data_IF_490334623115
#
_entry.id   IF_490334623115
#
_cell.length_a   1.000
_cell.length_b   1.000
_cell.length_c   1.000
_cell.angle_alpha   90.00
_cell.angle_beta   90.00
_cell.angle_gamma   90.00
#
_symmetry.space_group_name_H-M   'P 1'
#
loop_
_entity.id
_entity.type
_entity.pdbx_description
1 polymer ?
#
# COMPACT_ATOMS: atom_id res chain seq x y z
N UNK A 1 8.82 -27.19 14.36
CA UNK A 1 8.23 -26.30 13.58
C UNK A 1 8.39 -25.32 13.34
N UNK A 2 8.70 -24.44 11.35
CA UNK A 2 8.74 -23.08 11.30
C UNK A 2 7.24 -22.80 11.37
N UNK A 3 7.43 -21.65 12.37
CA UNK A 3 6.12 -20.70 12.66
C UNK A 3 6.32 -19.94 11.73
N UNK A 4 5.35 -19.49 11.01
CA UNK A 4 5.13 -18.65 10.01
C UNK A 4 4.50 -17.32 10.52
N UNK A 5 5.05 -16.25 9.84
CA UNK A 5 4.94 -14.87 10.44
C UNK A 5 3.34 -14.11 10.31
N UNK A 6 2.93 -13.78 11.18
CA UNK A 6 1.35 -12.83 11.13
C UNK A 6 1.85 -11.59 11.46
N UNK A 7 1.58 -10.34 10.46
CA UNK A 7 1.39 -9.43 10.41
C UNK A 7 -0.19 -8.52 10.64
N UNK A 8 -0.31 -7.50 11.25
CA UNK A 8 -1.47 -6.91 11.07
C UNK A 8 -1.08 -5.40 10.65
N UNK A 9 -1.62 -5.02 10.10
CA UNK A 9 -1.59 -3.38 9.65
C UNK A 9 -3.01 -2.78 10.34
N UNK A 10 -3.00 -1.86 10.88
CA UNK A 10 -3.98 -1.21 11.37
C UNK A 10 -4.02 0.24 11.34
N UNK A 11 -5.25 0.70 11.39
CA UNK A 11 -5.08 2.48 11.35
C UNK A 11 -5.11 2.96 12.72
N UNK A 12 -4.79 3.77 12.96
CA UNK A 12 -4.38 4.14 14.45
C UNK A 12 -5.78 4.74 14.81
N UNK A 13 -6.15 4.28 16.48
CA UNK A 13 -7.43 4.59 16.26
C UNK A 13 -7.84 6.08 16.49
N UNK A 14 -7.09 7.01 16.88
CA UNK A 14 -7.27 8.82 17.12
C UNK A 14 -7.06 8.69 15.59
N UNK A 15 -6.58 8.41 14.72
CA UNK A 15 -6.94 8.87 13.33
C UNK A 15 -8.14 7.84 12.45
N UNK A 16 -8.43 6.94 12.87
CA UNK A 16 -9.52 6.10 12.43
C UNK A 16 -11.15 7.46 13.02
N UNK A 17 -11.12 7.53 14.39
CA UNK A 17 -12.00 8.57 15.16
C UNK A 17 -12.43 10.09 14.05
N UNK A 18 -11.62 10.28 13.48
CA UNK A 18 -11.49 11.49 12.45
C UNK A 18 -12.09 11.85 11.49
N UNK A 19 -11.50 10.04 10.96
CA UNK A 19 -12.35 9.76 9.57
C UNK A 19 -13.20 8.50 9.23
N UNK A 20 -14.23 8.37 10.33
CA UNK A 20 -15.29 7.52 10.31
C UNK A 20 -16.23 6.96 9.34
N UNK A 21 -16.19 8.34 8.10
CA UNK A 21 -16.49 8.01 6.77
C UNK A 21 -16.42 6.83 5.63
N UNK A 22 -15.38 6.34 6.46
CA UNK A 22 -14.42 5.19 5.58
C UNK A 22 -14.86 4.15 5.83
N UNK A 23 -15.54 4.00 5.28
CA UNK A 23 -16.54 2.36 5.31
C UNK A 23 -15.81 1.30 4.81
N UNK A 24 -14.42 1.15 4.25
CA UNK A 24 -13.04 0.43 4.06
C UNK A 24 -12.74 -0.59 5.57
N UNK A 25 -11.95 -1.55 4.52
CA UNK A 25 -11.46 -2.37 6.40
C UNK A 25 -10.57 -1.91 7.00
N UNK A 26 -10.88 -1.77 8.57
CA UNK A 26 -10.10 -1.44 9.67
C UNK A 26 -8.47 -1.67 9.99
N UNK A 27 -8.83 -2.89 9.34
CA UNK A 27 -7.16 -3.77 8.79
C UNK A 27 -6.85 -4.44 8.08
N UNK A 28 -5.48 -5.07 7.38
CA UNK A 28 -5.34 -5.98 6.98
C UNK A 28 -4.39 -6.81 7.89
N UNK A 29 -4.78 -8.07 7.10
CA UNK A 29 -3.93 -9.17 7.90
C UNK A 29 -2.87 -10.01 6.70
N UNK A 30 -1.80 -9.77 6.98
CA UNK A 30 -0.86 -10.61 6.60
C UNK A 30 -0.40 -11.91 7.10
N UNK A 31 -0.57 -12.86 6.23
CA UNK A 31 -0.14 -14.49 6.41
C UNK A 31 1.17 -14.83 6.09
N UNK A 32 2.19 -14.75 6.32
CA UNK A 32 3.53 -15.23 5.40
C UNK A 32 3.50 -16.67 5.34
N UNK A 33 4.27 -16.65 3.84
CA UNK A 33 4.73 -18.48 3.94
C UNK A 33 5.82 -18.90 4.93
N UNK A 34 6.14 -19.98 4.44
CA UNK A 34 7.46 -20.80 5.23
C UNK A 34 9.03 -19.63 5.03
N UNK A 35 9.69 -19.80 5.89
CA UNK A 35 11.17 -18.39 5.55
C UNK A 35 10.59 -16.72 5.14
N UNK A 36 9.66 -16.12 5.27
CA UNK A 36 9.01 -15.27 5.27
C UNK A 36 8.92 -15.12 3.72
N UNK A 37 8.43 -16.71 3.28
CA UNK A 37 7.97 -16.08 1.87
C UNK A 37 6.29 -15.65 1.21
N UNK A 38 6.07 -15.24 0.89
CA UNK A 38 4.97 -15.16 -0.16
C UNK A 38 3.63 -16.21 0.29
N UNK A 39 2.52 -15.48 1.25
CA UNK A 39 1.22 -16.58 1.32
C UNK A 39 0.06 -15.34 1.12
N UNK A 40 -1.11 -14.89 2.10
CA UNK A 40 -1.68 -14.53 1.56
C UNK A 40 -2.43 -12.89 2.81
N UNK A 41 -3.32 -12.22 1.94
CA UNK A 41 -3.55 -11.21 2.40
C UNK A 41 -4.86 -11.37 2.61
N UNK A 42 -5.91 -10.63 4.16
CA UNK A 42 -7.09 -10.27 4.65
C UNK A 42 -7.45 -9.41 5.09
N UNK A 43 -8.77 -8.91 4.68
CA UNK A 43 -9.33 -7.39 4.83
C UNK A 43 -10.23 -8.40 6.18
N UNK A 44 -10.59 -8.32 7.08
CA UNK A 44 -11.75 -8.19 7.66
C UNK A 44 -12.06 -9.68 7.75
N UNK A 45 -13.54 -9.66 6.83
CA UNK A 45 -14.09 -11.00 6.63
C UNK A 45 -14.25 -11.46 5.23
N UNK A 46 -13.32 -10.47 4.04
CA UNK A 46 -13.19 -10.62 2.75
C UNK A 46 -12.49 -12.04 2.86
N UNK A 47 -12.72 -13.04 1.61
CA UNK A 47 -11.78 -14.04 0.85
C UNK A 47 -10.46 -13.66 1.11
N UNK A 48 -9.79 -14.68 1.30
CA UNK A 48 -7.95 -14.82 1.40
C UNK A 48 -8.12 -14.18 0.16
N UNK A 49 -6.95 -13.21 -0.16
CA UNK A 49 -5.86 -12.83 -1.28
C UNK A 49 -4.73 -12.76 -1.34
N UNK A 50 -4.26 -14.06 -2.19
CA UNK A 50 -2.73 -14.40 -2.23
C UNK A 50 -1.70 -12.92 -2.58
N UNK A 51 -0.79 -13.31 -1.82
CA UNK A 51 0.15 -11.94 -1.62
C UNK A 51 0.40 -11.95 -3.57
N UNK A 52 0.88 -13.02 -4.21
CA UNK A 52 1.18 -12.81 -5.29
C UNK A 52 0.42 -12.44 -6.06
N UNK A 53 -1.17 -12.35 -6.08
CA UNK A 53 -1.77 -12.46 -6.75
C UNK A 53 -2.26 -10.66 -6.45
N UNK A 54 -2.06 -10.19 -5.40
CA UNK A 54 -1.99 -8.63 -5.13
C UNK A 54 -0.46 -8.04 -5.59
N UNK A 55 0.65 -8.58 -5.77
CA UNK A 55 1.78 -8.11 -6.60
C UNK A 55 1.02 -8.45 -8.23
N UNK A 56 0.56 -9.20 -8.72
CA UNK A 56 0.06 -9.45 -9.91
C UNK A 56 -0.97 -8.66 -10.73
N UNK A 57 -2.10 -8.45 -10.17
CA UNK A 57 -3.13 -7.77 -10.19
C UNK A 57 -2.69 -6.60 -10.65
N UNK A 58 -2.65 -6.06 -12.06
CA UNK A 58 -2.73 -5.21 -12.48
C UNK A 58 -3.60 -5.12 -14.29
N UNK A 59 -4.95 -5.15 -14.03
CA UNK A 59 -5.33 -5.45 -15.18
C UNK A 59 -7.14 -5.77 -15.14
N UNK A 60 -7.40 -6.33 -14.23
CA UNK A 60 -9.15 -6.41 -14.41
C UNK A 60 -10.06 -6.33 -13.45
N UNK A 61 -10.03 -5.64 -12.53
CA UNK A 61 -10.93 -4.81 -11.79
C UNK A 61 -11.40 -3.63 -11.19
N UNK A 62 -12.30 -3.01 -10.73
CA UNK A 62 -12.34 -1.70 -10.91
C UNK A 62 -11.55 -0.41 -9.37
N UNK A 63 -10.25 -1.21 -9.83
CA UNK A 63 -9.02 -0.20 -8.73
C UNK A 63 -8.09 -0.75 -8.98
N UNK A 64 -7.29 -0.11 -10.46
CA UNK A 64 -5.88 -0.88 -10.33
C UNK A 64 -4.50 0.31 -9.95
N UNK A 65 -4.52 -0.49 -9.26
CA UNK A 65 -3.06 -0.02 -8.08
C UNK A 65 -2.22 -0.27 -9.86
N UNK A 66 -1.79 1.18 -9.82
CA UNK A 66 -0.78 0.65 -10.90
C UNK A 66 0.82 0.66 -10.88
N UNK A 67 1.37 -0.57 -10.52
CA UNK A 67 2.10 -0.81 -9.96
C UNK A 67 3.58 -0.17 -10.70
N UNK A 68 4.58 0.83 -10.59
CA UNK A 68 5.80 0.88 -10.55
C UNK A 68 6.30 -0.05 -11.70
N UNK A 69 6.89 1.47 -12.46
CA UNK A 69 7.78 1.32 -12.32
C UNK A 69 8.47 3.15 -12.61
N UNK A 70 8.83 4.48 -11.84
CA UNK A 70 9.68 4.97 -12.13
C UNK A 70 9.12 5.83 -11.28
N UNK A 71 10.79 6.46 -10.95
CA UNK A 71 11.11 7.50 -10.09
C UNK A 71 10.66 8.71 -11.02
N UNK A 72 9.42 9.26 -10.47
CA UNK A 72 8.61 10.29 -11.38
C UNK A 72 9.39 11.33 -10.17
N UNK A 73 10.25 12.38 -11.10
CA UNK A 73 10.02 13.50 -10.40
C UNK A 73 9.70 14.58 -10.86
N UNK A 74 8.54 15.05 -9.92
CA UNK A 74 7.85 16.28 -10.19
C UNK A 74 8.33 17.70 -9.47
N UNK A 75 7.69 18.56 -10.09
CA UNK A 75 7.97 19.94 -9.28
C UNK A 75 6.43 20.31 -8.33
N UNK A 76 6.48 20.72 -7.33
CA UNK A 76 5.60 20.85 -6.64
C UNK A 76 5.88 22.27 -5.64
N UNK A 77 5.31 23.41 -6.34
CA UNK A 77 5.05 25.03 -5.22
C UNK A 77 6.80 25.07 -5.36
N UNK A 78 7.61 25.01 -6.64
CA UNK A 78 9.04 25.22 -7.08
C UNK A 78 10.27 24.17 -6.19
N UNK A 79 9.62 23.74 -5.50
CA UNK A 79 10.50 22.03 -4.76
C UNK A 79 10.60 21.03 -5.83
N UNK A 80 11.38 20.19 -6.12
CA UNK A 80 11.68 19.01 -6.96
C UNK A 80 11.07 17.76 -5.50
N UNK A 81 10.19 16.72 -6.12
CA UNK A 81 9.74 15.83 -5.17
C UNK A 81 10.21 14.82 -6.01
N UNK A 82 10.59 13.52 -5.04
CA UNK A 82 10.80 12.67 -5.81
C UNK A 82 9.98 11.50 -5.78
N UNK A 83 9.04 10.94 -6.56
CA UNK A 83 7.63 10.49 -6.09
C UNK A 83 8.28 8.97 -6.94
N UNK A 84 7.92 7.84 -5.47
CA UNK A 84 8.40 6.57 -5.85
C UNK A 84 6.96 5.69 -5.95
N UNK A 85 5.83 6.48 -5.31
CA UNK A 85 4.86 5.21 -5.83
C UNK A 85 3.54 5.95 -6.46
N UNK A 86 2.37 5.51 -7.30
CA UNK A 86 1.30 6.17 -7.42
C UNK A 86 -0.01 5.27 -7.72
N UNK A 87 -1.22 5.32 -6.85
CA UNK A 87 -2.34 4.79 -7.15
C UNK A 87 -3.36 5.55 -8.03
N UNK A 88 -3.78 4.41 -8.94
CA UNK A 88 -4.85 4.53 -9.88
C UNK A 88 -6.39 4.50 -10.01
N UNK A 89 -7.05 4.88 -10.04
CA UNK A 89 -8.90 4.53 -10.39
C UNK A 89 -9.14 4.45 -11.64
N UNK A 90 -8.93 3.76 -12.71
CA UNK A 90 -8.62 3.94 -14.28
C UNK A 90 -7.72 5.85 -14.23
N UNK A 91 -7.97 6.32 -14.50
CA UNK A 91 -7.67 7.89 -14.50
C UNK A 91 -6.98 8.66 -13.71
N UNK A 92 -8.27 8.46 -12.38
CA UNK A 92 -7.77 9.30 -11.79
C UNK A 92 -6.29 8.87 -10.54
N UNK A 93 -5.78 9.92 -10.23
CA UNK A 93 -4.80 9.50 -8.98
C UNK A 93 -5.49 9.50 -7.94
N UNK A 94 -5.68 8.14 -7.16
CA UNK A 94 -5.72 7.76 -5.89
C UNK A 94 -4.94 7.94 -4.61
N UNK A 95 -3.92 7.82 -4.95
CA UNK A 95 -2.66 8.42 -3.80
C UNK A 95 -1.16 8.28 -4.72
N UNK A 96 -0.28 9.58 -3.66
CA UNK A 96 0.95 9.61 -4.08
C UNK A 96 2.06 8.92 -2.77
N UNK A 97 2.91 8.29 -3.11
CA UNK A 97 3.95 8.19 -2.28
C UNK A 97 5.52 8.50 -3.00
N UNK A 98 5.73 9.30 -1.81
CA UNK A 98 7.17 10.53 -2.16
C UNK A 98 8.11 10.38 -0.98
N UNK A 99 9.40 10.48 -1.53
CA UNK A 99 10.59 10.38 -0.59
C UNK A 99 10.83 11.64 0.05
N UNK A 100 10.86 11.22 1.22
CA UNK A 100 11.11 12.93 2.02
C UNK A 100 11.95 13.34 2.10
N UNK A 101 12.21 15.08 2.11
CA UNK A 101 13.39 15.33 2.43
C UNK A 101 14.19 14.90 3.76
N UNK A 102 15.76 15.02 3.54
CA UNK A 102 16.46 14.49 4.56
C UNK A 102 16.38 14.98 5.87
N UNK A 103 16.48 16.23 5.83
CA UNK A 103 15.52 17.14 6.99
C UNK A 103 14.12 16.74 7.96
N UNK A 104 13.46 15.98 7.11
CA UNK A 104 11.83 15.64 7.39
C UNK A 104 12.30 14.32 8.94
N UNK A 105 11.37 14.25 9.52
CA UNK A 105 11.54 13.02 10.85
C UNK A 105 11.25 12.21 10.30
N UNK A 106 10.48 12.07 9.21
CA UNK A 106 9.86 10.68 8.58
C UNK A 106 10.54 10.62 6.97
N UNK A 107 10.51 9.03 6.93
CA UNK A 107 10.95 8.77 5.42
C UNK A 107 10.29 9.25 4.02
N UNK A 108 9.16 8.65 4.43
CA UNK A 108 8.61 8.98 3.25
C UNK A 108 6.79 9.30 3.20
N UNK A 109 6.38 10.29 2.63
CA UNK A 109 4.95 10.56 2.51
C UNK A 109 3.88 10.37 1.57
N UNK A 110 3.05 9.47 2.54
CA UNK A 110 1.56 8.76 1.42
C UNK A 110 0.91 10.12 1.75
N UNK A 111 0.29 10.64 0.51
CA UNK A 111 -0.76 11.95 -0.26
C UNK A 111 -1.86 10.66 -0.63
N UNK A 112 -3.54 11.15 0.04
CA UNK A 112 -4.21 9.87 -0.12
C UNK A 112 -5.14 11.18 -0.89
N UNK A 113 -5.92 10.97 -1.61
CA UNK A 113 -6.90 12.21 -2.41
C UNK A 113 -8.60 11.31 -2.17
N UNK A 114 -9.27 12.39 -1.47
CA UNK A 114 -10.72 11.90 -1.58
C UNK A 114 -11.18 11.20 -2.01
N UNK A 115 -10.56 10.16 -3.31
CA UNK A 115 -11.13 9.26 -4.01
C UNK A 115 -10.91 7.97 -3.97
N UNK A 116 -9.39 8.15 -2.60
CA UNK A 116 -8.75 6.84 -2.79
C UNK A 116 -9.35 6.86 -0.86
N UNK A 117 -9.71 7.75 -0.29
CA UNK A 117 -9.71 6.86 1.46
C UNK A 117 -10.84 5.96 1.39
N UNK A 118 -11.74 5.78 0.83
CA UNK A 118 -12.71 4.60 0.85
C UNK A 118 -11.64 2.94 0.81
N UNK A 119 -10.58 2.98 -0.20
CA UNK A 119 -10.22 2.36 -0.07
C UNK A 119 -8.18 2.35 0.90
N UNK A 120 -8.23 3.02 1.22
CA UNK A 120 -6.97 3.26 1.96
C UNK A 120 -6.13 2.69 2.58
N UNK A 121 -6.85 1.20 3.26
CA UNK A 121 -6.08 0.23 3.62
C UNK A 121 -5.90 -0.82 2.83
N UNK A 122 -6.47 -1.31 1.42
CA UNK A 122 -5.67 -2.02 0.29
C UNK A 122 -4.82 -0.59 -0.22
N UNK A 123 -4.70 0.41 -0.31
CA UNK A 123 -3.18 1.52 -0.62
C UNK A 123 -2.39 0.90 0.10
N UNK A 124 -2.50 0.90 1.40
CA UNK A 124 -1.51 0.87 1.66
C UNK A 124 -0.54 -0.34 2.27
N UNK A 125 -1.73 -1.72 2.22
CA UNK A 125 -1.59 -2.90 2.21
C UNK A 125 -0.58 -3.30 0.69
N UNK A 126 -0.74 -2.57 0.14
CA UNK A 126 -0.70 -2.88 -0.94
C UNK A 126 1.19 -2.29 -1.33
N UNK A 127 1.38 -1.18 -1.03
CA UNK A 127 2.71 -0.35 -1.09
C UNK A 127 3.53 -1.36 -0.10
N UNK A 128 2.94 -1.39 1.47
CA UNK A 128 3.70 -2.03 2.07
C UNK A 128 4.18 -3.59 1.85
N UNK A 129 3.23 -4.11 0.72
CA UNK A 129 3.49 -5.54 0.28
C UNK A 129 4.97 -5.61 -0.45
N UNK A 130 4.71 -4.23 -1.82
CA UNK A 130 5.64 -3.75 -2.63
C UNK A 130 6.66 -3.29 -1.93
N UNK A 131 7.33 -3.12 -0.72
CA UNK A 131 8.49 -2.44 0.13
C UNK A 131 8.85 -4.28 0.38
N UNK A 132 7.93 -4.88 1.13
CA UNK A 132 8.64 -6.01 1.35
C UNK A 132 9.07 -6.46 0.24
N UNK A 133 8.84 -6.81 -0.92
CA UNK A 133 9.02 -7.39 -1.49
C UNK A 133 10.75 -6.91 -2.27
N UNK A 134 10.51 -6.02 -2.18
CA UNK A 134 11.79 -5.44 -2.40
C UNK A 134 13.35 -5.19 -1.90
N UNK A 135 12.50 -5.93 -0.58
CA UNK A 135 13.25 -5.54 1.11
C UNK A 135 14.02 -7.31 1.25
N UNK A 136 12.83 -7.89 0.87
CA UNK A 136 13.09 -9.28 1.14
C UNK A 136 13.93 -10.47 -0.12
N UNK A 137 13.78 -9.80 -0.97
CA UNK A 137 14.26 -10.29 -2.84
C UNK A 137 13.39 -11.14 -2.98
N UNK A 138 11.71 -11.48 -2.87
CA UNK A 138 11.09 -12.17 -3.52
C UNK A 138 10.86 -11.94 -4.66
N UNK A 139 11.30 -13.21 -5.63
CA UNK A 139 11.47 -13.17 -7.14
C UNK A 139 9.63 -13.25 -7.58
N UNK A 140 9.50 -12.81 -8.20
CA UNK A 140 8.07 -12.42 -8.70
C UNK A 140 7.99 -12.74 -10.22
#
# INVERSE_FOLDING_TARGET
>A
PVSNAVIRLLREAPWEEQHSEIQGPQAAVYYFGPDKGPGYVMFGNAPKITMVDMMLHKKDSSTVIDQFPLLQVTERQGMQVEIIASAYGGRTTLALWELSEPEDIFHARLTIQPAGLPIVTEIVTTLTLNRMVATLDWQT
#
